data_IF_974474012097
#
_entry.id   IF_974474012097
#
_cell.length_a   1.000
_cell.length_b   1.000
_cell.length_c   1.000
_cell.angle_alpha   90.00
_cell.angle_beta   90.00
_cell.angle_gamma   90.00
#
_symmetry.space_group_name_H-M   'P 1'
#
loop_
_entity.id
_entity.type
_entity.pdbx_description
1 polymer ?
#
# COMPACT_ATOMS: atom_id res chain seq x y z
N UNK A 1 -6.17 -11.33 -57.69
CA UNK A 1 -5.74 -9.92 -56.87
C UNK A 1 -6.43 -9.87 -55.43
N UNK A 2 -7.56 -11.33 -54.99
CA UNK A 2 -8.26 -11.16 -53.69
C UNK A 2 -7.02 -11.80 -52.25
N UNK A 3 -5.72 -12.55 -53.23
CA UNK A 3 -5.31 -13.29 -52.34
C UNK A 3 -3.69 -12.59 -51.43
N UNK A 4 -3.68 -11.56 -51.96
CA UNK A 4 -2.42 -10.53 -51.60
C UNK A 4 -3.17 -9.64 -50.53
N UNK A 5 -4.45 -9.18 -50.38
CA UNK A 5 -4.55 -9.00 -48.98
C UNK A 5 -4.75 -9.19 -48.10
N UNK A 6 -5.00 -10.38 -47.54
CA UNK A 6 -4.76 -11.26 -46.16
C UNK A 6 -3.70 -10.71 -45.45
N UNK A 7 -2.05 -11.06 -45.96
CA UNK A 7 -1.15 -10.82 -45.56
C UNK A 7 -0.70 -9.42 -44.94
N UNK A 8 -1.34 -8.41 -45.73
CA UNK A 8 -1.50 -7.25 -44.93
C UNK A 8 -2.17 -6.26 -44.04
N UNK A 9 -3.56 -6.79 -43.29
CA UNK A 9 -4.01 -6.75 -42.69
C UNK A 9 -3.67 -7.47 -41.19
N UNK A 10 -2.76 -8.31 -41.42
CA UNK A 10 -2.14 -9.17 -40.37
C UNK A 10 -0.83 -8.03 -39.83
N UNK A 11 -0.36 -7.81 -40.70
CA UNK A 11 0.77 -7.09 -40.47
C UNK A 11 0.03 -5.53 -39.78
N UNK A 12 -1.01 -5.15 -39.54
CA UNK A 12 -1.60 -3.72 -39.42
C UNK A 12 -2.00 -4.16 -37.78
N UNK A 13 -2.38 -5.35 -37.62
CA UNK A 13 -2.59 -5.89 -36.26
C UNK A 13 -1.85 -5.78 -35.50
N UNK A 14 -0.79 -6.24 -35.83
CA UNK A 14 0.63 -6.65 -34.97
C UNK A 14 1.15 -5.04 -34.90
N UNK A 15 0.81 -3.66 -35.89
CA UNK A 15 1.55 -3.04 -35.29
C UNK A 15 1.15 -2.05 -34.15
N UNK A 16 -0.26 -2.56 -33.53
CA UNK A 16 -1.69 -2.34 -33.07
C UNK A 16 -1.36 -2.72 -31.28
N UNK A 17 -0.07 -3.24 -31.63
CA UNK A 17 0.23 -3.82 -30.04
C UNK A 17 0.74 -2.32 -29.79
N UNK A 18 0.16 -2.14 -28.37
CA UNK A 18 0.38 -0.81 -27.41
C UNK A 18 1.76 -0.68 -27.53
N UNK A 19 2.30 0.03 -27.78
CA UNK A 19 3.63 0.40 -27.37
C UNK A 19 4.13 0.78 -26.12
N UNK A 20 4.75 -0.15 -25.18
CA UNK A 20 4.90 0.57 -23.96
C UNK A 20 5.76 1.85 -23.36
N UNK A 21 4.72 1.86 -22.75
CA UNK A 21 5.38 3.74 -21.99
C UNK A 21 6.52 3.13 -21.70
N UNK A 22 7.01 4.58 -21.06
CA UNK A 22 8.52 4.62 -20.73
C UNK A 22 8.06 4.26 -18.64
N UNK A 23 7.55 4.68 -18.28
CA UNK A 23 6.46 4.24 -17.01
C UNK A 23 6.46 2.89 -17.00
N UNK A 24 5.76 2.15 -18.23
CA UNK A 24 5.43 1.25 -17.47
C UNK A 24 7.29 -0.12 -18.39
N UNK A 25 8.10 0.48 -18.55
CA UNK A 25 9.18 0.17 -18.86
C UNK A 25 9.81 0.17 -17.66
N UNK A 26 10.05 1.12 -17.07
CA UNK A 26 10.54 1.10 -15.15
C UNK A 26 10.33 0.02 -14.32
N UNK A 27 8.56 0.10 -14.30
CA UNK A 27 7.46 -1.03 -13.73
C UNK A 27 8.45 -2.18 -14.37
N UNK A 28 8.35 -2.26 -15.14
CA UNK A 28 8.98 -4.18 -15.90
C UNK A 28 10.19 -4.23 -15.40
N UNK A 29 11.33 -3.44 -15.64
CA UNK A 29 12.37 -3.74 -15.24
C UNK A 29 12.39 -3.86 -13.32
N UNK A 30 11.27 -3.36 -12.78
CA UNK A 30 11.33 -3.42 -11.59
C UNK A 30 11.19 -4.98 -10.93
N UNK A 31 10.03 -5.23 -11.50
CA UNK A 31 9.74 -6.87 -11.69
C UNK A 31 10.79 -7.97 -11.68
N UNK A 32 11.34 -7.52 -12.95
CA UNK A 32 12.63 -8.72 -13.35
C UNK A 32 13.89 -8.44 -12.65
N UNK A 33 14.12 -7.18 -11.73
CA UNK A 33 15.11 -6.96 -10.47
C UNK A 33 14.52 -7.82 -9.39
N UNK A 34 13.07 -8.13 -9.14
CA UNK A 34 12.56 -8.49 -7.66
C UNK A 34 12.68 -10.08 -8.15
N UNK A 35 12.60 -10.81 -9.76
CA UNK A 35 12.75 -12.14 -9.73
C UNK A 35 11.38 -12.37 -11.00
N UNK A 36 10.85 -10.99 -11.49
CA UNK A 36 10.12 -11.53 -12.38
C UNK A 36 8.67 -11.74 -11.86
N UNK A 37 7.76 -11.30 -12.48
CA UNK A 37 6.16 -12.17 -12.37
C UNK A 37 5.80 -12.84 -11.60
N UNK A 38 6.07 -14.12 -11.79
CA UNK A 38 5.63 -15.32 -11.88
C UNK A 38 6.27 -15.50 -10.45
N UNK A 39 7.40 -15.24 -9.71
CA UNK A 39 7.85 -15.71 -8.32
C UNK A 39 7.55 -13.98 -7.72
N UNK A 40 6.63 -13.02 -8.21
CA UNK A 40 5.94 -12.10 -7.19
C UNK A 40 4.59 -12.65 -6.99
N UNK A 41 3.92 -13.05 -8.43
CA UNK A 41 2.67 -13.62 -8.22
C UNK A 41 2.42 -14.87 -6.92
N UNK A 42 3.60 -16.07 -7.15
CA UNK A 42 3.30 -16.75 -6.17
C UNK A 42 4.05 -16.54 -4.77
N UNK A 43 4.03 -14.75 -4.25
CA UNK A 43 4.52 -14.28 -2.82
C UNK A 43 3.05 -14.91 -1.91
N UNK A 44 3.28 -15.67 -1.20
CA UNK A 44 1.70 -16.33 0.30
C UNK A 44 1.91 -15.10 0.48
N UNK A 45 2.99 -14.76 1.38
CA UNK A 45 2.67 -13.40 2.67
C UNK A 45 3.54 -12.70 2.57
N UNK A 46 3.04 -11.24 3.54
CA UNK A 46 4.13 -10.44 3.33
C UNK A 46 4.03 -10.02 5.00
N UNK A 47 5.16 -9.66 4.97
CA UNK A 47 5.38 -8.92 6.39
C UNK A 47 6.45 -7.43 6.40
N UNK A 48 5.34 -6.32 7.08
CA UNK A 48 6.29 -5.18 6.90
C UNK A 48 6.29 -4.81 8.61
N UNK A 49 7.90 -3.98 8.91
CA UNK A 49 7.96 -3.64 10.64
C UNK A 49 8.32 -2.56 10.10
N UNK A 50 7.90 -1.48 10.91
CA UNK A 50 7.99 0.26 10.60
C UNK A 50 7.85 0.87 12.07
N UNK A 51 8.01 2.14 11.67
CA UNK A 51 7.80 3.38 13.10
C UNK A 51 7.59 4.46 12.10
N UNK A 52 6.69 5.11 12.61
CA UNK A 52 6.31 6.47 11.67
C UNK A 52 6.53 7.73 12.77
N UNK A 53 6.25 8.96 12.57
CA UNK A 53 6.41 9.93 13.65
C UNK A 53 5.59 10.61 12.28
N UNK A 54 4.33 11.37 13.23
CA UNK A 54 3.60 12.70 12.57
C UNK A 54 3.76 13.81 13.40
N UNK A 55 3.81 14.84 12.38
CA UNK A 55 3.31 16.31 12.54
C UNK A 55 2.26 16.92 11.85
N UNK A 56 1.75 17.84 12.79
CA UNK A 56 -0.13 18.38 12.23
C UNK A 56 0.21 19.64 12.07
N UNK A 57 0.23 20.47 10.53
CA UNK A 57 0.68 21.53 10.30
C UNK A 57 -0.87 22.61 11.09
N UNK A 58 -2.17 21.94 11.39
CA UNK A 58 -3.03 22.46 11.52
C UNK A 58 -3.35 22.87 13.15
N UNK A 59 -2.26 22.07 13.96
CA UNK A 59 -1.84 22.42 14.92
C UNK A 59 -0.95 23.45 15.63
N UNK A 60 -0.44 24.60 14.32
CA UNK A 60 0.46 25.06 14.45
C UNK A 60 -0.26 26.13 15.91
N UNK A 61 0.46 27.00 16.53
CA UNK A 61 -0.48 27.98 17.30
C UNK A 61 -0.15 29.77 16.07
N UNK A 62 -0.07 29.33 15.16
CA UNK A 62 -0.07 30.90 13.97
C UNK A 62 -0.68 30.63 12.83
N UNK A 63 -1.33 30.99 12.32
CA UNK A 63 -1.62 30.67 10.48
C UNK A 63 -0.37 30.40 9.67
N UNK A 64 0.23 29.40 9.01
CA UNK A 64 1.13 29.08 8.69
C UNK A 64 2.88 29.06 9.01
N UNK A 65 2.16 28.51 10.76
CA UNK A 65 3.58 28.49 11.91
C UNK A 65 3.80 27.08 10.85
N UNK A 66 4.91 26.78 11.77
CA UNK A 66 5.58 25.32 11.73
C UNK A 66 4.60 23.63 12.71
N UNK A 67 4.52 22.85 11.97
CA UNK A 67 3.81 22.30 12.18
C UNK A 67 4.29 21.25 13.45
N UNK A 68 3.74 20.92 14.49
CA UNK A 68 3.42 20.64 15.65
C UNK A 68 3.61 19.21 15.56
N UNK A 69 4.67 18.39 16.53
CA UNK A 69 4.43 16.89 16.59
C UNK A 69 3.08 16.58 17.45
N UNK A 70 2.48 15.88 17.16
CA UNK A 70 1.66 14.94 17.68
C UNK A 70 1.78 13.72 17.55
N UNK A 71 2.46 12.81 17.57
CA UNK A 71 2.55 11.67 17.64
C UNK A 71 3.67 10.42 16.74
N UNK A 72 4.38 9.84 17.88
CA UNK A 72 5.03 8.53 17.18
C UNK A 72 4.10 7.40 16.92
N UNK A 73 4.33 6.10 15.61
CA UNK A 73 3.85 4.80 16.33
C UNK A 73 4.60 3.86 15.89
N UNK A 74 4.65 2.76 16.52
CA UNK A 74 5.81 1.29 15.86
C UNK A 74 4.31 0.86 15.14
N UNK A 75 4.44 -0.10 14.42
CA UNK A 75 3.42 -1.48 13.71
C UNK A 75 4.01 -2.15 12.82
N UNK A 76 3.42 -3.54 13.06
CA UNK A 76 4.14 -5.24 12.46
C UNK A 76 2.88 -5.07 11.84
N UNK A 77 2.94 -5.36 10.54
CA UNK A 77 1.65 -5.95 9.61
C UNK A 77 2.27 -7.29 8.77
N UNK A 78 1.35 -8.13 8.71
CA UNK A 78 1.44 -9.13 8.48
C UNK A 78 0.29 -9.54 7.38
N UNK A 79 0.13 -9.91 6.21
CA UNK A 79 -0.62 -9.99 4.88
C UNK A 79 -0.52 -11.77 4.63
N UNK A 80 -1.96 -12.28 4.79
CA UNK A 80 -1.85 -13.28 4.18
C UNK A 80 -2.20 -13.69 2.34
N UNK A 81 -1.47 -13.44 1.68
CA UNK A 81 -2.41 -13.04 0.31
C UNK A 81 -2.98 -14.35 -0.25
N UNK A 82 -2.77 -15.57 0.06
CA UNK A 82 -3.66 -16.45 -0.02
C UNK A 82 -4.75 -16.51 0.24
N UNK A 83 -5.34 -16.63 1.79
CA UNK A 83 -6.07 -16.41 2.60
C UNK A 83 -6.72 -14.74 2.80
N UNK A 84 -6.52 -13.98 1.45
CA UNK A 84 -6.67 -12.57 1.69
C UNK A 84 -7.19 -11.72 2.83
N UNK A 85 -6.21 -12.32 4.04
CA UNK A 85 -5.97 -11.43 5.95
C UNK A 85 -4.94 -10.85 6.25
N UNK A 86 -5.33 -10.17 6.26
CA UNK A 86 -4.00 -9.53 7.23
C UNK A 86 -4.41 -8.90 8.90
N UNK A 87 -3.41 -9.32 9.31
CA UNK A 87 -2.89 -8.53 10.84
C UNK A 87 -2.10 -7.29 10.95
N UNK A 88 -2.69 -6.60 11.52
CA UNK A 88 -1.80 -5.31 12.19
C UNK A 88 -1.64 -5.00 13.80
N UNK A 89 -0.56 -5.15 14.22
CA UNK A 89 -0.72 -5.04 15.94
C UNK A 89 0.44 -3.67 15.52
N UNK A 90 -0.35 -2.74 15.75
CA UNK A 90 0.21 -0.69 16.28
C UNK A 90 -0.20 -0.36 17.56
N UNK A 91 1.22 0.02 17.42
CA UNK A 91 0.96 1.37 19.09
C UNK A 91 1.47 2.70 18.38
N UNK A 92 0.19 3.83 19.08
CA UNK A 92 0.59 5.12 18.86
C UNK A 92 0.85 6.06 20.09
N UNK A 93 1.86 6.52 20.16
CA UNK A 93 1.77 7.22 21.27
C UNK A 93 1.60 8.78 21.24
N UNK A 94 0.39 9.36 21.26
CA UNK A 94 0.24 10.61 21.30
C UNK A 94 1.01 11.62 22.29
N UNK A 95 1.22 12.76 21.57
CA UNK A 95 2.00 13.80 22.41
C UNK A 95 1.08 14.91 22.48
N UNK A 96 0.10 14.93 21.71
CA UNK A 96 -0.98 16.25 21.39
C UNK A 96 -2.34 15.89 20.86
N UNK A 97 -3.61 16.57 22.01
CA UNK A 97 -3.33 17.82 22.34
C UNK A 97 -3.44 17.18 23.59
N UNK A 98 -3.62 15.97 24.67
CA UNK A 98 -2.70 15.48 25.91
C UNK A 98 -1.98 13.66 25.37
N UNK A 99 -1.07 13.79 26.66
CA UNK A 99 -0.15 12.22 26.11
C UNK A 99 -1.66 10.94 26.56
N UNK A 100 -1.45 10.51 25.47
CA UNK A 100 -2.15 8.90 25.39
C UNK A 100 -1.43 7.83 24.52
N UNK A 101 -1.58 6.62 25.12
CA UNK A 101 -1.12 5.60 24.04
C UNK A 101 -2.03 4.89 23.63
N UNK A 102 -2.76 4.55 22.22
CA UNK A 102 -3.30 3.46 21.93
C UNK A 102 -2.35 2.27 21.45
N UNK A 103 -3.01 1.14 21.67
CA UNK A 103 -2.39 -0.31 21.39
C UNK A 103 -3.45 -1.36 21.12
N UNK A 104 -3.43 -1.79 19.55
CA UNK A 104 -4.79 -2.43 19.60
C UNK A 104 -3.92 -3.32 18.41
N UNK A 105 -4.21 -4.29 17.94
CA UNK A 105 -4.28 -5.52 16.47
C UNK A 105 -5.72 -5.38 15.87
N UNK A 106 -5.41 -5.14 14.63
CA UNK A 106 -6.10 -5.11 13.67
C UNK A 106 -5.89 -6.12 12.59
N UNK A 107 -7.47 -6.91 12.92
CA UNK A 107 -7.51 -8.07 11.99
C UNK A 107 -8.39 -7.81 10.53
N UNK A 108 -8.33 -8.18 9.46
CA UNK A 108 -9.37 -7.78 8.64
C UNK A 108 -8.77 -9.72 7.59
N UNK A 109 -10.42 -9.70 7.36
CA UNK A 109 -10.65 -10.75 6.59
C UNK A 109 -11.36 -10.67 4.98
N UNK A 110 -11.63 -11.39 4.36
CA UNK A 110 -12.16 -11.37 3.17
C UNK A 110 -14.23 -10.55 3.51
N UNK A 111 -14.58 -11.14 4.42
CA UNK A 111 -15.48 -11.04 5.07
C UNK A 111 -16.33 -10.22 6.28
N UNK A 112 -14.88 -9.94 7.03
CA UNK A 112 -14.84 -9.17 8.39
C UNK A 112 -13.65 -8.48 8.75
N UNK A 113 -13.62 -7.88 9.36
CA UNK A 113 -12.58 -6.87 10.34
C UNK A 113 -12.97 -6.54 11.27
N UNK A 114 -11.50 -6.73 12.55
CA UNK A 114 -12.15 -7.09 14.34
C UNK A 114 -10.93 -6.38 14.60
N UNK A 115 -10.97 -5.23 15.57
CA UNK A 115 -10.16 -4.39 16.54
C UNK A 115 -10.48 -5.26 17.77
N UNK A 116 -9.33 -5.58 18.41
CA UNK A 116 -8.48 -5.81 19.47
C UNK A 116 -8.08 -4.70 20.58
N UNK A 117 -8.75 -4.25 21.48
CA UNK A 117 -7.74 -3.04 21.91
C UNK A 117 -8.63 -1.62 22.13
N UNK A 118 -7.85 -0.48 22.20
CA UNK A 118 -8.04 0.87 21.77
C UNK A 118 -7.72 1.25 20.66
N UNK A 119 -8.21 1.45 19.28
CA UNK A 119 -8.19 1.90 18.45
C UNK A 119 -8.25 3.50 17.86
N UNK A 120 -9.16 4.03 18.83
CA UNK A 120 -9.39 5.71 19.11
C UNK A 120 -9.77 6.11 20.04
N UNK A 121 -10.32 7.51 20.29
CA UNK A 121 -10.66 7.75 21.57
C UNK A 121 -11.92 8.17 21.43
N UNK A 122 -12.48 7.80 20.39
CA UNK A 122 -14.54 7.61 19.73
C UNK A 122 -14.32 6.29 20.24
N UNK A 123 -15.80 6.69 20.67
CA UNK A 123 -16.41 4.90 20.86
C UNK A 123 -17.81 4.86 19.63
N UNK A 124 -17.87 3.95 18.79
CA UNK A 124 -18.53 3.58 17.95
C UNK A 124 -19.91 3.11 18.45
#
# INVERSE_FOLDING_TARGET
MKRLLIPLSATVLLACAAQQTKEQSLVNRAIDAMGGPDRLAALQSVYVRGTAKQWEPEQSDMPGGEARFANDSSYEIWQDRARRASRADIERRFAYPTPRTFRFTEIVMPDAGYVLGVDSGSRN
#
